data_IF_602204097486
#
_entry.id   IF_602204097486
#
_cell.length_a   1.000
_cell.length_b   1.000
_cell.length_c   1.000
_cell.angle_alpha   90.00
_cell.angle_beta   90.00
_cell.angle_gamma   90.00
#
_symmetry.space_group_name_H-M   'P 1'
#
loop_
_entity.id
_entity.type
_entity.pdbx_description
1 polymer ?
#
# COMPACT_ATOMS: atom_id res chain seq x y z
N UNK A 1 -22.53 -16.09 8.70
CA UNK A 1 -22.83 -16.45 7.14
C UNK A 1 -21.35 -15.83 6.63
N UNK A 2 -20.44 -16.42 6.03
CA UNK A 2 -19.50 -15.51 5.30
C UNK A 2 -20.21 -15.13 3.87
N UNK A 3 -20.76 -13.94 3.66
CA UNK A 3 -21.06 -13.14 2.91
C UNK A 3 -19.83 -12.24 2.16
N UNK A 4 -19.05 -13.50 1.47
CA UNK A 4 -18.09 -12.62 0.24
C UNK A 4 -18.33 -12.47 -0.88
N UNK A 5 -17.84 -11.24 -1.05
CA UNK A 5 -18.37 -10.56 -1.88
C UNK A 5 -18.67 -11.74 -3.27
N UNK A 6 -20.00 -11.42 -4.05
CA UNK A 6 -19.78 -12.75 -5.33
C UNK A 6 -18.69 -12.58 -5.97
N UNK A 7 -18.04 -11.41 -6.07
CA UNK A 7 -16.86 -11.42 -7.10
C UNK A 7 -15.67 -11.56 -6.78
N UNK A 8 -15.45 -12.32 -5.70
CA UNK A 8 -14.01 -12.25 -5.16
C UNK A 8 -13.68 -13.88 -6.00
N UNK A 9 -14.84 -14.74 -6.68
CA UNK A 9 -14.80 -16.15 -7.20
C UNK A 9 -14.45 -15.57 -8.27
N UNK A 10 -14.39 -14.38 -9.08
CA UNK A 10 -14.48 -13.97 -10.55
C UNK A 10 -12.93 -12.71 -10.28
N UNK A 11 -12.09 -12.68 -9.00
CA UNK A 11 -11.16 -11.99 -9.45
C UNK A 11 -10.35 -12.15 -10.69
N UNK A 12 -10.03 -11.06 -11.35
CA UNK A 12 -8.93 -11.62 -12.71
C UNK A 12 -7.99 -12.21 -12.66
N UNK A 13 -7.56 -12.98 -13.07
CA UNK A 13 -6.50 -13.75 -13.29
C UNK A 13 -4.70 -13.08 -12.93
N UNK A 14 -5.05 -12.20 -13.85
CA UNK A 14 -3.49 -10.71 -13.26
C UNK A 14 -4.31 -9.60 -12.67
N UNK A 15 -3.54 -9.48 -11.44
CA UNK A 15 -3.72 -8.43 -10.47
C UNK A 15 -1.80 -7.78 -10.99
N UNK A 16 -2.04 -6.59 -11.30
CA UNK A 16 -1.15 -5.75 -11.26
C UNK A 16 -0.62 -5.29 -9.86
N UNK A 17 0.87 -5.47 -9.71
CA UNK A 17 1.65 -5.04 -8.79
C UNK A 17 1.65 -3.50 -8.79
N UNK A 18 1.33 -2.93 -7.58
CA UNK A 18 0.97 -1.50 -7.44
C UNK A 18 2.84 -1.09 -7.00
N UNK A 19 3.59 0.00 -8.09
CA UNK A 19 4.82 0.67 -7.74
C UNK A 19 4.51 1.74 -7.89
N UNK A 20 4.36 2.40 -6.50
CA UNK A 20 4.99 3.95 -6.11
C UNK A 20 5.72 4.45 -6.46
N UNK A 21 5.21 5.86 -7.23
CA UNK A 21 6.89 6.89 -7.95
C UNK A 21 6.98 6.25 -9.00
N UNK A 22 6.77 5.44 -9.95
CA UNK A 22 6.74 5.16 -11.36
C UNK A 22 5.57 5.13 -12.13
N UNK A 23 4.45 4.38 -11.02
CA UNK A 23 3.11 4.41 -11.63
C UNK A 23 2.10 5.29 -11.21
N UNK A 24 1.32 5.66 -11.92
CA UNK A 24 -0.35 6.30 -11.76
C UNK A 24 -1.31 5.50 -12.32
N UNK A 25 -2.69 6.44 -12.67
CA UNK A 25 -3.55 6.06 -12.77
C UNK A 25 -3.81 5.00 -14.10
N UNK A 26 -3.01 6.32 -15.50
CA UNK A 26 -2.74 5.30 -16.40
C UNK A 26 -2.56 4.21 -16.66
N UNK A 27 -1.63 3.46 -15.97
CA UNK A 27 -1.19 2.03 -15.86
C UNK A 27 -2.40 1.06 -15.52
N UNK A 28 -2.83 1.83 -14.38
CA UNK A 28 -4.12 1.06 -13.82
C UNK A 28 -5.30 1.10 -14.60
N UNK A 29 -5.76 1.86 -15.64
CA UNK A 29 -6.52 2.01 -16.30
C UNK A 29 -6.37 0.76 -17.40
N UNK A 30 -5.04 0.93 -17.78
CA UNK A 30 -4.76 -0.26 -19.36
C UNK A 30 -4.75 -1.30 -19.02
N UNK A 31 -4.30 -1.52 -17.87
CA UNK A 31 -4.52 -3.21 -17.36
C UNK A 31 -6.05 -3.71 -16.73
N UNK A 32 -6.71 -2.52 -16.58
CA UNK A 32 -8.47 -2.70 -16.04
C UNK A 32 -8.70 -2.89 -17.52
N UNK A 33 -8.71 -2.20 -18.42
CA UNK A 33 -9.44 -1.95 -20.25
C UNK A 33 -8.26 -3.76 -20.86
N UNK A 34 -7.89 -4.01 -20.55
CA UNK A 34 -7.10 -5.34 -20.69
C UNK A 34 -7.56 -6.61 -19.88
N UNK A 35 -8.69 -6.81 -18.72
CA UNK A 35 -9.20 -7.24 -18.44
C UNK A 35 -8.52 -8.08 -16.93
N UNK A 36 -7.15 -7.37 -16.47
CA UNK A 36 -6.73 -7.62 -15.21
C UNK A 36 -7.45 -6.94 -14.56
N UNK A 37 -6.76 -6.63 -13.12
CA UNK A 37 -7.31 -5.93 -11.35
C UNK A 37 -5.84 -4.50 -11.98
N UNK A 38 -5.88 -3.66 -12.20
CA UNK A 38 -5.72 -2.52 -12.36
C UNK A 38 -5.24 -1.88 -11.10
N UNK A 39 -3.84 -1.53 -10.53
CA UNK A 39 -3.61 -1.44 -9.31
C UNK A 39 -3.33 0.43 -8.73
N UNK A 40 -3.66 1.57 -8.49
CA UNK A 40 -2.90 2.42 -8.04
C UNK A 40 -2.14 2.03 -6.52
N UNK A 41 -0.54 2.80 -6.40
CA UNK A 41 -0.28 2.90 -5.59
C UNK A 41 -0.22 4.02 -4.31
N UNK A 42 -0.93 4.23 -3.39
CA UNK A 42 -1.50 5.11 -2.97
C UNK A 42 -0.50 5.40 -2.08
N UNK A 43 0.24 4.79 -0.98
CA UNK A 43 1.16 4.55 0.05
C UNK A 43 2.05 5.79 0.06
N UNK A 44 2.71 6.54 -1.20
CA UNK A 44 2.95 8.32 -1.48
C UNK A 44 2.74 9.11 -1.25
N UNK A 45 1.05 9.52 -1.63
CA UNK A 45 0.36 9.73 -2.10
C UNK A 45 -0.43 10.83 -0.99
N UNK A 46 -0.43 12.11 -1.21
CA UNK A 46 -1.29 12.99 -0.17
C UNK A 46 -2.62 12.96 -0.67
N UNK A 47 -3.65 13.10 0.44
CA UNK A 47 -5.05 13.23 0.16
C UNK A 47 -5.62 14.00 -1.00
N UNK A 48 -5.08 15.35 -1.38
CA UNK A 48 -5.58 15.63 -2.31
C UNK A 48 -4.94 15.18 -3.80
N UNK A 49 -3.92 14.19 -3.62
CA UNK A 49 -3.08 13.78 -4.93
C UNK A 49 -3.88 12.03 -4.86
N UNK A 50 -4.17 11.99 -3.65
CA UNK A 50 -4.94 10.35 -4.18
C UNK A 50 -6.07 10.74 -4.88
N UNK A 51 -7.36 11.66 -4.00
CA UNK A 51 -8.47 12.08 -4.63
C UNK A 51 -8.43 12.26 -6.22
N UNK A 52 -7.06 13.37 -6.47
CA UNK A 52 -6.96 13.88 -8.20
C UNK A 52 -7.13 12.24 -8.89
N UNK A 53 -6.09 11.37 -8.27
CA UNK A 53 -5.50 10.14 -9.32
C UNK A 53 -7.04 9.30 -9.02
N UNK A 54 -7.84 9.33 -8.17
CA UNK A 54 -8.91 8.22 -8.03
C UNK A 54 -9.80 8.97 -9.09
N UNK A 55 -9.89 10.28 -8.93
CA UNK A 55 -11.36 11.06 -10.10
C UNK A 55 -10.63 10.42 -11.68
N UNK A 56 -9.43 10.86 -11.69
CA UNK A 56 -8.97 10.49 -12.82
C UNK A 56 -9.23 9.00 -13.74
N UNK A 57 -8.75 8.38 -12.72
CA UNK A 57 -9.31 6.71 -12.75
C UNK A 57 -10.44 6.32 -13.11
N UNK A 58 -11.58 7.06 -12.59
CA UNK A 58 -13.10 6.36 -12.68
C UNK A 58 -13.56 7.26 -13.76
N UNK A 59 -13.01 8.52 -14.19
CA UNK A 59 -13.70 8.96 -15.35
C UNK A 59 -12.89 8.19 -16.30
N UNK A 60 -11.89 7.28 -16.17
CA UNK A 60 -11.19 6.71 -17.56
C UNK A 60 -11.87 5.69 -17.79
N UNK A 61 -12.08 4.88 -16.58
CA UNK A 61 -12.74 3.21 -16.43
C UNK A 61 -13.72 3.05 -15.73
N UNK A 62 -14.80 2.44 -16.09
CA UNK A 62 -15.60 1.81 -15.36
C UNK A 62 -15.58 0.38 -14.51
N UNK A 63 -14.43 -0.25 -15.02
CA UNK A 63 -14.02 -1.36 -14.54
C UNK A 63 -13.71 -1.45 -13.05
N UNK A 64 -13.50 -2.61 -12.39
CA UNK A 64 -12.99 -2.67 -11.09
C UNK A 64 -11.69 -2.48 -10.95
N UNK A 65 -10.90 -1.80 -9.88
CA UNK A 65 -10.02 -1.07 -9.56
C UNK A 65 -9.25 -1.89 -8.47
N UNK A 66 -8.13 -2.01 -7.86
CA UNK A 66 -7.39 -1.87 -6.67
C UNK A 66 -6.46 -0.55 -6.35
N UNK A 67 -6.95 -0.17 -5.03
CA UNK A 67 -5.97 1.23 -3.81
C UNK A 67 -5.38 0.22 -3.42
N UNK A 68 -3.60 0.49 -3.29
CA UNK A 68 -2.94 0.05 -2.58
C UNK A 68 -2.60 0.76 -1.45
N UNK A 69 -2.20 0.64 0.07
CA UNK A 69 -1.90 1.20 0.96
C UNK A 69 -0.73 0.75 1.61
N UNK A 70 -0.09 0.95 2.64
CA UNK A 70 1.24 0.53 3.68
C UNK A 70 0.30 0.75 5.12
N UNK A 71 0.55 -0.23 5.94
CA UNK A 71 0.15 -0.46 7.00
C UNK A 71 1.39 -0.61 8.22
N UNK A 72 2.28 0.04 7.99
CA UNK A 72 4.04 -0.36 8.71
C UNK A 72 3.07 0.25 9.82
N UNK A 73 4.17 -0.21 10.71
CA UNK A 73 4.20 1.27 11.92
C UNK A 73 5.00 1.99 11.83
N UNK A 74 5.45 3.22 11.95
CA UNK A 74 6.10 4.45 11.80
C UNK A 74 7.37 4.36 12.68
N UNK A 75 8.11 4.16 12.60
CA UNK A 75 9.97 3.84 13.38
C UNK A 75 9.61 5.59 13.94
N UNK A 76 9.89 5.43 15.40
CA UNK A 76 10.49 5.99 16.13
C UNK A 76 11.92 6.47 15.54
N UNK A 77 12.25 7.35 15.50
CA UNK A 77 13.92 7.97 14.89
C UNK A 77 14.48 7.93 16.47
N UNK A 78 15.37 7.28 16.12
CA UNK A 78 16.95 7.09 17.65
C UNK A 78 17.73 8.47 17.23
N UNK A 79 17.56 9.36 17.88
CA UNK A 79 18.37 10.53 17.97
C UNK A 79 20.35 10.51 18.03
N UNK A 80 20.42 9.05 18.67
CA UNK A 80 21.97 8.66 18.14
C UNK A 80 22.49 7.88 17.25
N UNK A 81 21.55 7.11 16.83
CA UNK A 81 21.80 6.23 15.71
C UNK A 81 21.52 7.24 14.24
N UNK A 82 20.77 8.27 14.35
CA UNK A 82 20.70 9.52 13.39
C UNK A 82 21.86 9.96 13.28
N UNK A 83 22.20 10.31 14.31
CA UNK A 83 23.96 11.19 14.37
C UNK A 83 24.59 9.95 13.87
N UNK A 84 25.12 8.88 14.10
CA UNK A 84 25.61 7.99 13.22
C UNK A 84 25.99 7.75 11.40
N UNK A 85 24.78 7.98 11.50
CA UNK A 85 24.17 7.82 9.93
C UNK A 85 24.34 9.25 9.29
N UNK A 86 24.50 10.53 9.77
CA UNK A 86 24.84 11.93 9.43
C UNK A 86 26.39 11.67 9.52
N UNK A 87 27.03 10.94 10.22
CA UNK A 87 28.64 10.73 10.37
C UNK A 87 29.07 10.12 9.18
N UNK A 88 28.41 9.15 8.87
CA UNK A 88 28.96 8.09 8.12
C UNK A 88 28.80 8.63 6.84
N UNK A 89 27.82 9.28 6.77
CA UNK A 89 27.09 9.99 5.01
C UNK A 89 27.75 11.05 5.23
N UNK A 90 27.97 12.04 6.08
CA UNK A 90 29.37 13.49 5.76
C UNK A 90 30.16 13.53 4.57
N UNK A 91 30.92 12.12 4.66
CA UNK A 91 32.16 12.41 3.35
C UNK A 91 30.94 12.66 1.58
N UNK A 92 29.79 11.82 1.84
CA UNK A 92 29.17 12.06 0.29
C UNK A 92 28.95 13.34 0.30
N UNK A 93 27.97 13.86 1.27
CA UNK A 93 27.07 15.52 1.60
C UNK A 93 28.41 16.25 0.58
N UNK A 94 29.79 16.33 1.93
CA UNK A 94 30.88 17.01 0.56
C UNK A 94 30.87 16.88 -0.46
N UNK A 95 31.21 15.83 -1.24
CA UNK A 95 31.42 15.20 -2.49
C UNK A 95 30.04 15.80 -3.42
N UNK A 96 29.44 15.67 -3.23
CA UNK A 96 27.61 16.65 -4.02
C UNK A 96 27.35 17.76 -3.50
N UNK A 97 28.20 18.68 -2.34
CA UNK A 97 28.25 20.11 -2.52
C UNK A 97 26.77 20.51 -1.64
N UNK A 98 25.88 19.28 -0.67
CA UNK A 98 24.91 18.93 -0.07
C UNK A 98 24.83 19.75 1.27
N UNK A 99 24.25 20.30 1.97
CA UNK A 99 24.16 20.65 2.99
C UNK A 99 23.44 19.48 4.12
N UNK A 100 24.12 19.07 4.95
CA UNK A 100 23.75 17.92 6.21
C UNK A 100 23.19 18.91 6.84
N UNK A 101 22.46 19.71 7.27
CA UNK A 101 21.91 20.49 7.97
C UNK A 101 20.73 21.08 7.68
N UNK A 102 20.51 20.64 6.18
CA UNK A 102 19.78 21.19 5.08
C UNK A 102 18.88 19.99 4.87
N UNK A 103 19.00 19.00 5.22
CA UNK A 103 18.24 17.54 4.37
C UNK A 103 16.47 18.22 4.79
N UNK A 104 15.97 18.00 3.95
CA UNK A 104 14.48 17.93 4.15
C UNK A 104 13.91 16.78 4.80
N UNK A 105 12.70 16.93 5.42
CA UNK A 105 11.96 15.95 6.44
C UNK A 105 11.02 15.64 5.17
N UNK A 106 11.89 14.94 3.96
CA UNK A 106 10.21 14.41 3.07
C UNK A 106 9.01 14.38 3.37
N UNK A 107 8.23 13.91 2.83
CA UNK A 107 7.37 13.19 3.05
C UNK A 107 7.27 11.96 3.00
N UNK A 108 6.77 11.09 4.24
CA UNK A 108 7.06 9.71 4.58
C UNK A 108 6.08 9.14 3.87
N UNK A 109 6.80 7.65 3.52
CA UNK A 109 5.42 7.00 3.37
C UNK A 109 4.20 6.56 5.09
N UNK A 110 3.88 7.73 4.59
CA UNK A 110 2.14 7.62 5.85
C UNK A 110 1.36 6.34 5.78
N UNK A 111 1.40 5.73 6.52
CA UNK A 111 0.05 3.94 6.61
C UNK A 111 -0.83 4.52 6.55
N UNK A 112 -1.92 3.75 6.03
CA UNK A 112 -3.01 4.09 5.62
C UNK A 112 -3.93 4.36 6.84
N UNK A 113 -4.63 5.63 6.52
CA UNK A 113 -4.77 6.56 7.78
C UNK A 113 -6.51 7.26 7.76
N UNK A 114 -7.42 7.54 8.76
CA UNK A 114 -8.85 8.39 8.65
C UNK A 114 -8.97 8.83 7.09
N UNK A 115 -7.55 10.11 7.29
CA UNK A 115 -7.69 10.84 6.14
C UNK A 115 -7.65 9.79 5.01
N UNK A 116 -7.01 9.00 4.31
CA UNK A 116 -6.82 8.45 3.27
C UNK A 116 -8.44 7.48 3.33
N UNK A 117 -8.90 7.05 4.08
CA UNK A 117 -10.05 6.30 4.05
C UNK A 117 -11.20 7.55 4.11
N UNK A 118 -11.10 8.32 4.28
CA UNK A 118 -12.11 9.85 4.00
C UNK A 118 -12.21 10.36 2.30
N UNK A 119 -11.00 9.96 2.34
CA UNK A 119 -11.31 10.05 0.55
C UNK A 119 -11.62 9.01 -0.11
N UNK A 120 -11.17 7.48 0.02
CA UNK A 120 -11.62 6.56 -0.94
C UNK A 120 -12.79 6.48 -0.51
N UNK A 121 -13.59 6.70 0.50
CA UNK A 121 -14.86 6.46 1.25
C UNK A 121 -15.93 7.20 0.04
N UNK A 122 -15.36 8.22 -0.82
CA UNK A 122 -16.06 8.77 -1.81
C UNK A 122 -16.24 7.92 -2.88
N UNK A 123 -15.01 7.21 -3.15
CA UNK A 123 -15.02 6.18 -4.73
C UNK A 123 -15.53 4.72 -4.44
N UNK A 124 -15.27 3.96 -2.62
CA UNK A 124 -15.59 2.90 -2.87
C UNK A 124 -15.47 2.04 -3.46
N UNK A 125 -13.79 2.35 -3.82
CA UNK A 125 -12.73 1.24 -4.84
C UNK A 125 -13.73 -0.58 -4.52
N UNK A 126 -13.37 -1.00 -5.23
CA UNK A 126 -13.73 -2.94 -5.65
C UNK A 126 -12.98 -3.75 -4.50
N UNK A 127 -11.68 -2.74 -4.82
CA UNK A 127 -10.37 -3.51 -3.80
C UNK A 127 -9.90 -2.48 -3.34
N UNK A 128 -9.43 -2.92 -1.94
CA UNK A 128 -8.25 -1.90 -1.19
C UNK A 128 -7.58 -3.30 -0.67
N UNK A 129 -5.71 -2.89 -1.33
CA UNK A 129 -5.21 -4.00 -0.74
C UNK A 129 -4.14 -3.47 0.63
N UNK A 130 -3.65 -3.98 0.88
CA UNK A 130 -2.81 -3.55 2.31
C UNK A 130 -1.41 -4.30 2.08
N UNK A 131 -0.33 -3.60 2.54
CA UNK A 131 0.99 -4.38 2.49
C UNK A 131 1.73 -4.27 4.07
N UNK A 132 2.24 -4.85 4.98
CA UNK A 132 2.93 -4.54 6.04
C UNK A 132 1.93 -5.12 6.93
N UNK A 133 0.65 -5.92 6.46
CA UNK A 133 -0.41 -6.28 7.51
C UNK A 133 -1.45 -5.99 7.18
N UNK A 134 -2.60 -5.26 8.11
CA UNK A 134 -3.45 -5.07 7.56
C UNK A 134 -3.83 -3.27 8.60
N UNK A 135 -4.42 -2.30 8.40
CA UNK A 135 -5.08 -1.21 9.27
C UNK A 135 -5.82 -1.53 10.50
N UNK A 136 -5.55 -0.64 11.85
CA UNK A 136 -6.28 -0.98 12.54
C UNK A 136 -7.69 -0.99 12.29
N UNK A 137 -8.22 -2.43 13.41
CA UNK A 137 -10.10 -2.44 13.45
C UNK A 137 -11.06 -2.00 12.64
N UNK A 138 -10.48 -0.77 13.61
CA UNK A 138 -12.00 0.52 12.89
C UNK A 138 -11.60 0.57 11.65
N UNK A 139 -10.31 1.31 10.83
CA UNK A 139 -10.24 1.76 9.62
C UNK A 139 -10.35 0.08 8.88
N UNK A 140 -10.11 -0.31 9.29
CA UNK A 140 -10.19 -1.85 8.18
C UNK A 140 -12.11 -2.43 7.98
N UNK A 141 -12.72 -2.06 9.28
CA UNK A 141 -14.39 -2.10 8.93
C UNK A 141 -14.99 -1.43 8.39
N UNK A 142 -14.28 0.03 8.76
CA UNK A 142 -14.38 0.80 7.58
C UNK A 142 -14.71 0.86 6.19
N UNK A 143 -13.17 0.55 5.91
CA UNK A 143 -13.46 -0.50 4.43
C UNK A 143 -13.91 -1.22 3.96
N UNK A 144 -14.30 -2.32 4.87
CA UNK A 144 -15.18 -2.97 4.50
C UNK A 144 -16.36 -2.95 4.55
N UNK A 145 -16.73 -1.89 5.01
CA UNK A 145 -18.36 -1.25 4.86
C UNK A 145 -18.98 -0.82 3.64
N UNK A 146 -17.55 -0.20 2.86
CA UNK A 146 -17.88 -0.01 1.55
C UNK A 146 -18.10 -0.80 0.56
N UNK A 147 -18.26 -2.25 0.96
CA UNK A 147 -18.08 -3.57 -0.04
C UNK A 147 -17.04 -3.83 -0.55
N UNK A 148 -15.90 -2.90 -0.22
CA UNK A 148 -14.71 -3.38 -0.92
C UNK A 148 -13.85 -4.70 -0.45
N UNK A 149 -13.27 -5.66 -1.33
CA UNK A 149 -13.13 -6.70 -0.96
C UNK A 149 -11.23 -6.17 -0.46
N UNK A 150 -10.72 -6.57 0.82
CA UNK A 150 -9.05 -6.64 0.99
C UNK A 150 -8.57 -7.74 1.13
N UNK A 151 -7.55 -7.14 0.21
CA UNK A 151 -6.37 -8.17 -0.04
C UNK A 151 -5.03 -7.74 1.04
N UNK A 152 -4.20 -8.87 1.57
CA UNK A 152 -2.93 -8.13 1.95
C UNK A 152 -1.71 -9.34 1.59
N UNK A 153 -0.79 -8.73 2.01
CA UNK A 153 0.45 -9.55 1.36
C UNK A 153 0.84 -10.75 2.64
N UNK A 154 1.36 -11.60 2.56
CA UNK A 154 2.00 -12.51 3.80
C UNK A 154 3.21 -12.95 3.05
N UNK A 155 4.32 -13.27 3.73
CA UNK A 155 5.90 -13.67 3.24
C UNK A 155 6.20 -14.97 4.25
N UNK A 156 5.13 -15.33 4.94
CA UNK A 156 4.86 -16.63 5.89
C UNK A 156 3.79 -17.40 5.99
N UNK A 157 4.22 -18.17 6.29
CA UNK A 157 2.32 -19.43 6.39
C UNK A 157 1.99 -18.37 8.02
N UNK A 158 2.34 -17.86 8.50
CA UNK A 158 1.74 -17.54 10.24
C UNK A 158 1.02 -16.11 10.19
N UNK A 159 1.95 -15.43 9.03
CA UNK A 159 1.64 -14.20 8.33
C UNK A 159 -0.45 -14.45 7.72
N UNK A 160 -0.06 -15.35 6.94
CA UNK A 160 -1.71 -15.58 5.93
C UNK A 160 -2.28 -15.83 7.11
N UNK A 161 -1.98 -17.11 8.14
CA UNK A 161 -3.40 -17.44 9.14
C UNK A 161 -3.32 -16.23 9.82
N UNK A 162 -2.53 -15.41 10.44
CA UNK A 162 -3.35 -14.10 11.05
C UNK A 162 -3.98 -13.09 10.10
N UNK A 163 -3.41 -12.83 9.05
CA UNK A 163 -4.52 -12.13 7.99
C UNK A 163 -5.81 -12.41 7.59
N UNK A 164 -5.98 -13.71 7.37
CA UNK A 164 -7.09 -14.64 7.14
C UNK A 164 -8.05 -14.38 8.84
N UNK A 165 -7.37 -14.65 10.01
CA UNK A 165 -7.94 -14.15 11.10
C UNK A 165 -8.35 -13.17 11.61
N UNK A 166 -7.60 -12.07 10.85
CA UNK A 166 -7.87 -10.97 11.19
C UNK A 166 -8.89 -9.61 10.10
N UNK A 167 -9.23 -10.58 9.16
CA UNK A 167 -10.01 -9.78 8.26
C UNK A 167 -9.61 -9.90 6.82
N UNK A 168 -8.58 -10.25 6.39
CA UNK A 168 -7.85 -10.28 5.12
C UNK A 168 -9.17 -11.11 4.50
N UNK A 169 -9.92 -10.63 3.33
CA UNK A 169 -10.24 -11.29 2.51
C UNK A 169 -9.21 -12.24 1.23
N UNK A 170 -9.07 -11.74 0.96
CA UNK A 170 -7.40 -13.01 0.61
C UNK A 170 -6.33 -12.53 0.37
N UNK A 171 -5.40 -13.32 0.70
CA UNK A 171 -4.18 -13.34 0.81
C UNK A 171 -3.59 -13.18 -0.58
N UNK A 172 -2.33 -12.17 -0.49
CA UNK A 172 -1.52 -12.35 -1.48
C UNK A 172 -0.13 -13.44 -0.70
N UNK A 173 0.23 -14.31 -1.29
CA UNK A 173 1.68 -14.71 -1.24
C UNK A 173 2.40 -14.54 -2.05
N UNK A 174 3.75 -13.63 -1.07
CA UNK A 174 4.56 -13.01 -1.94
C UNK A 174 6.24 -14.03 -1.49
N UNK A 175 6.46 -14.56 -2.85
CA UNK A 175 7.50 -15.06 -2.96
C UNK A 175 8.97 -14.19 -2.17
N UNK A 176 9.77 -14.88 -1.71
CA UNK A 176 11.10 -14.78 -1.97
C UNK A 176 12.08 -13.84 -3.30
N UNK A 177 11.73 -14.45 -4.45
CA UNK A 177 11.94 -13.70 -5.55
C UNK A 177 11.16 -12.49 -6.46
N UNK A 178 10.33 -12.31 -4.94
CA UNK A 178 9.56 -10.82 -5.58
C UNK A 178 9.80 -9.92 -5.53
N UNK A 179 10.00 -9.41 -6.47
CA UNK A 179 10.89 -7.53 -6.16
C UNK A 179 10.00 -6.69 -5.29
N UNK A 180 10.16 -5.39 -5.10
CA UNK A 180 10.04 -4.78 -4.02
C UNK A 180 10.25 -4.62 -2.61
N UNK A 181 9.37 -4.45 -2.06
CA UNK A 181 9.38 -4.65 -0.72
C UNK A 181 8.83 -5.73 -0.08
N UNK A 182 9.65 -6.56 0.63
CA UNK A 182 9.68 -7.58 1.52
C UNK A 182 8.48 -6.89 2.22
N UNK A 183 7.01 -7.46 2.57
CA UNK A 183 6.06 -7.60 3.17
C UNK A 183 5.56 -7.97 4.62
N UNK A 184 7.06 -8.42 5.38
CA UNK A 184 6.36 -9.19 6.60
C UNK A 184 6.29 -8.14 7.49
N UNK A 185 5.60 -8.22 8.55
CA UNK A 185 5.02 -7.66 9.91
C UNK A 185 4.77 -8.30 11.00
N UNK A 186 5.04 -9.60 10.93
CA UNK A 186 4.76 -10.13 12.78
C UNK A 186 6.34 -10.82 12.86
N UNK A 187 7.34 -10.67 12.17
CA UNK A 187 8.58 -10.72 12.61
C UNK A 187 9.79 -9.73 11.26
N UNK A 188 10.69 -9.32 12.18
CA UNK A 188 11.62 -8.67 11.58
C UNK A 188 12.77 -9.56 11.23
N UNK A 189 12.85 -11.07 11.44
CA UNK A 189 13.44 -11.99 11.18
C UNK A 189 13.68 -12.36 9.61
N UNK A 190 14.15 -11.71 8.65
CA UNK A 190 14.50 -11.92 7.40
C UNK A 190 15.08 -13.26 6.91
N UNK A 191 15.39 -14.31 7.75
CA UNK A 191 16.32 -15.37 7.48
C UNK A 191 14.82 -16.04 6.65
#
# INVERSE_FOLDING_TARGET
>A
MNHRAPWVNHLPQIVQAPMAGVQKHRLAVAVCEAGGLGSLPAAMLSAPALQAELQALTAATPQAYNVNFFCHTEPQPDPAQLALWHQALAPYYREFGLDPDAIPSGPGRVPFSHDSADVLEAFKPAVVSFHFGLPAPALLARVKSWGSVVLSSATTVEEAIWLEANGADVIIAQGLEAGGHRGHFLSDDLS
#
